data_IF_575962953633
#
_entry.id   IF_575962953633
#
_cell.length_a   1.000
_cell.length_b   1.000
_cell.length_c   1.000
_cell.angle_alpha   90.00
_cell.angle_beta   90.00
_cell.angle_gamma   90.00
#
_symmetry.space_group_name_H-M   'P 1'
#
loop_
_entity.id
_entity.type
_entity.pdbx_description
1 polymer ?
#
# COMPACT_ATOMS: atom_id res chain seq x y z
N UNK A 1 4.13 15.07 -10.55
CA UNK A 1 4.02 13.87 -9.59
C UNK A 1 4.77 14.26 -8.76
N UNK A 2 4.02 14.04 -7.17
CA UNK A 2 4.40 14.06 -6.52
C UNK A 2 4.02 12.24 -5.34
N UNK A 3 5.46 12.09 -4.53
CA UNK A 3 5.48 10.70 -4.44
C UNK A 3 5.39 10.76 -3.19
N UNK A 4 4.28 9.95 -2.41
CA UNK A 4 4.15 10.17 -0.76
C UNK A 4 4.01 8.65 -0.32
N UNK A 5 4.62 8.00 0.90
CA UNK A 5 3.89 6.64 1.33
C UNK A 5 2.80 6.92 2.08
N UNK A 6 2.03 5.30 1.71
CA UNK A 6 0.64 5.01 2.15
C UNK A 6 0.71 6.06 3.85
N UNK A 7 1.61 5.56 4.47
CA UNK A 7 1.46 6.66 6.09
C UNK A 7 1.46 7.97 6.28
N UNK A 8 1.55 8.54 5.85
CA UNK A 8 2.03 9.96 5.29
C UNK A 8 0.85 10.77 4.70
N UNK A 9 0.47 10.28 3.53
CA UNK A 9 -0.68 9.91 2.92
C UNK A 9 -2.05 10.00 3.93
N UNK A 10 -2.23 8.94 4.57
CA UNK A 10 -2.90 8.68 5.57
C UNK A 10 -3.26 9.67 7.07
N UNK A 11 -1.65 10.06 7.46
CA UNK A 11 -1.83 11.20 8.48
C UNK A 11 -2.12 12.75 7.67
N UNK A 12 -1.79 12.68 6.11
CA UNK A 12 -2.22 14.13 5.92
C UNK A 12 -3.66 13.97 5.69
N UNK A 13 -4.73 13.09 4.79
CA UNK A 13 -6.03 13.05 4.28
C UNK A 13 -6.67 12.82 5.89
N UNK A 14 -6.59 11.80 6.71
CA UNK A 14 -6.98 11.16 7.66
C UNK A 14 -7.66 9.72 6.68
N UNK A 15 -7.57 8.87 7.43
CA UNK A 15 -8.20 7.05 6.52
C UNK A 15 -9.20 7.29 5.96
N UNK A 16 -10.34 7.47 6.35
CA UNK A 16 -11.59 7.55 5.63
C UNK A 16 -11.51 8.50 4.42
N UNK A 17 -10.85 9.42 3.77
CA UNK A 17 -10.30 9.83 2.86
C UNK A 17 -9.72 9.50 1.69
N UNK A 18 -8.55 9.26 2.78
CA UNK A 18 -7.01 8.39 1.90
C UNK A 18 -8.33 6.94 1.17
N UNK A 19 -9.12 6.35 2.03
CA UNK A 19 -9.69 5.39 1.19
C UNK A 19 -10.54 5.74 -0.03
N UNK A 20 -11.60 6.81 -0.07
CA UNK A 20 -12.33 7.29 -0.73
C UNK A 20 -11.19 7.75 -2.42
N UNK A 21 -10.22 8.43 -2.29
CA UNK A 21 -9.30 9.24 -2.93
C UNK A 21 -8.63 7.87 -3.97
N UNK A 22 -8.07 6.93 -2.78
CA UNK A 22 -7.89 5.78 -3.65
C UNK A 22 -8.66 4.70 -4.02
N UNK A 23 -9.84 4.67 -4.25
CA UNK A 23 -11.00 4.06 -4.35
C UNK A 23 -10.79 2.32 -3.58
N UNK A 24 -10.72 2.77 -2.25
CA UNK A 24 -10.25 1.17 -1.54
C UNK A 24 -11.19 1.36 -0.27
N UNK A 25 -11.84 0.51 0.37
CA UNK A 25 -12.13 0.50 1.85
C UNK A 25 -11.16 0.87 3.58
N UNK A 26 -11.97 1.78 3.92
CA UNK A 26 -10.94 2.08 4.97
C UNK A 26 -10.68 1.10 5.42
N UNK A 27 -10.77 -0.04 6.07
CA UNK A 27 -10.29 -1.49 7.00
C UNK A 27 -8.84 -2.10 5.37
N UNK A 28 -9.28 -1.99 3.97
CA UNK A 28 -8.11 -2.62 3.61
C UNK A 28 -6.73 -1.21 3.73
N UNK A 29 -6.76 0.15 3.82
CA UNK A 29 -6.15 1.39 4.44
C UNK A 29 -5.48 0.35 5.64
N UNK A 30 -6.58 0.24 6.99
CA UNK A 30 -6.15 -0.31 8.16
C UNK A 30 -5.08 -1.57 7.85
N UNK A 31 -5.85 -2.41 7.14
CA UNK A 31 -4.98 -3.82 7.30
C UNK A 31 -3.46 -3.64 6.47
N UNK A 32 -3.57 -2.97 5.69
CA UNK A 32 -2.05 -2.14 4.44
C UNK A 32 -0.84 -1.68 5.78
N UNK A 33 -1.61 -0.59 6.22
CA UNK A 33 -0.88 -0.15 7.43
C UNK A 33 -0.64 -0.86 8.56
N UNK A 34 -1.07 -2.03 8.75
CA UNK A 34 -0.92 -2.62 9.68
C UNK A 34 -0.10 -4.21 9.53
N UNK A 35 -0.41 -4.58 8.60
CA UNK A 35 0.81 -5.33 7.80
C UNK A 35 2.27 -4.31 7.20
N UNK A 36 1.97 -3.31 7.44
CA UNK A 36 3.56 -3.00 7.17
C UNK A 36 3.73 -3.17 5.35
N UNK A 37 3.16 -3.22 4.75
CA UNK A 37 2.96 -2.99 3.09
C UNK A 37 3.80 -1.62 2.66
N UNK A 38 4.99 -1.99 1.62
CA UNK A 38 5.48 -0.92 1.22
C UNK A 38 4.69 -0.42 -0.11
N UNK A 39 3.74 0.72 0.47
CA UNK A 39 2.78 0.96 -0.77
C UNK A 39 3.14 2.63 -0.48
N UNK A 40 3.42 2.90 -2.17
CA UNK A 40 3.32 4.36 -2.54
C UNK A 40 2.57 4.63 -3.16
N UNK A 41 1.92 6.06 -3.27
CA UNK A 41 0.68 7.39 -3.04
C UNK A 41 1.85 8.39 -4.24
N UNK A 42 0.88 8.30 -5.36
CA UNK A 42 1.47 8.94 -6.59
C UNK A 42 0.09 9.90 -6.61
N UNK A 43 0.48 11.28 -6.36
CA UNK A 43 -0.41 12.60 -6.87
C UNK A 43 0.12 12.80 -8.32
N UNK A 44 -1.00 12.38 -9.43
CA UNK A 44 -0.99 12.90 -10.34
C UNK A 44 -1.34 14.47 -11.16
N UNK A 45 -0.79 15.11 -12.19
CA UNK A 45 -1.48 16.30 -12.31
C UNK A 45 -2.79 16.48 -12.31
N UNK A 46 -3.56 15.98 -12.90
CA UNK A 46 -5.04 16.42 -12.53
C UNK A 46 -5.35 15.85 -11.30
N UNK A 47 -4.73 15.99 -9.91
CA UNK A 47 -5.54 16.07 -8.75
C UNK A 47 -6.03 14.20 -8.49
N UNK A 48 -5.80 13.50 -9.50
CA UNK A 48 -5.88 12.11 -9.09
C UNK A 48 -4.85 11.47 -7.80
N UNK A 49 -5.25 10.62 -7.42
CA UNK A 49 -3.86 9.73 -6.74
C UNK A 49 -4.29 8.66 -7.18
N UNK A 50 -2.62 8.00 -7.34
CA UNK A 50 -2.79 5.82 -7.96
C UNK A 50 -1.86 5.38 -6.77
N UNK A 51 -1.75 4.38 -5.96
CA UNK A 51 -0.99 3.57 -4.91
C UNK A 51 -0.74 2.48 -5.95
N UNK A 52 0.76 2.29 -5.91
CA UNK A 52 1.60 1.06 -5.65
C UNK A 52 2.36 0.53 -4.86
N UNK A 53 1.89 -0.72 -5.06
CA UNK A 53 2.66 -1.89 -3.94
C UNK A 53 3.93 -2.23 -4.25
N UNK A 54 5.18 -1.95 -3.71
CA UNK A 54 6.52 -3.03 -4.10
C UNK A 54 6.46 -4.08 -3.33
N UNK A 55 6.52 -5.66 -3.50
CA UNK A 55 6.26 -6.78 -3.26
C UNK A 55 7.36 -8.13 -3.27
N UNK A 56 8.32 -8.22 -2.57
CA UNK A 56 9.46 -9.19 -3.42
C UNK A 56 8.56 -10.21 -4.29
N UNK A 57 9.50 -11.07 -4.99
CA UNK A 57 8.76 -12.31 -5.70
C UNK A 57 9.86 -13.04 -5.40
N UNK A 58 9.22 -14.55 -4.82
CA UNK A 58 8.15 -14.60 -5.15
C UNK A 58 6.75 -14.10 -4.03
N UNK A 59 5.83 -13.62 -4.48
CA UNK A 59 4.82 -12.44 -3.56
C UNK A 59 4.52 -13.62 -2.06
N UNK A 60 3.84 -14.24 -2.86
CA UNK A 60 3.29 -15.70 -1.85
C UNK A 60 4.50 -16.83 -0.99
N UNK A 61 5.08 -16.32 0.01
CA UNK A 61 5.79 -17.38 1.03
C UNK A 61 4.83 -17.86 1.65
N UNK A 62 4.59 -18.80 0.57
CA UNK A 62 4.18 -20.27 1.20
C UNK A 62 5.16 -20.81 2.47
N UNK A 63 4.65 -20.55 3.62
CA UNK A 63 5.53 -21.49 4.70
C UNK A 63 5.83 -22.73 4.64
N UNK A 64 5.49 -23.38 3.55
CA UNK A 64 6.04 -24.64 3.08
C UNK A 64 6.87 -25.27 2.49
N UNK A 65 7.44 -24.19 1.50
CA UNK A 65 8.96 -24.54 0.48
C UNK A 65 10.13 -23.54 0.99
N UNK A 66 10.20 -23.86 2.16
CA UNK A 66 11.40 -23.72 2.64
C UNK A 66 12.02 -24.53 3.22
N UNK A 67 12.19 -25.90 2.94
CA UNK A 67 12.77 -27.02 2.85
C UNK A 67 13.26 -28.09 1.77
N UNK A 68 14.07 -27.50 1.40
CA UNK A 68 15.26 -28.11 -0.10
C UNK A 68 16.35 -27.67 -0.97
N UNK A 69 16.90 -27.03 0.09
CA UNK A 69 18.29 -27.22 -0.42
C UNK A 69 19.62 -27.37 0.79
N UNK A 70 19.74 -28.84 0.93
CA UNK A 70 21.13 -29.21 1.11
C UNK A 70 21.59 -30.41 0.64
#
# INVERSE_FOLDING_TARGET
>A
MIETSLDKFVADKGQSEAARLLRVTAPAIHKALTAKRDIRVLEMPDGSFRAQEQRPFPSHTSAAHASGVT
#
